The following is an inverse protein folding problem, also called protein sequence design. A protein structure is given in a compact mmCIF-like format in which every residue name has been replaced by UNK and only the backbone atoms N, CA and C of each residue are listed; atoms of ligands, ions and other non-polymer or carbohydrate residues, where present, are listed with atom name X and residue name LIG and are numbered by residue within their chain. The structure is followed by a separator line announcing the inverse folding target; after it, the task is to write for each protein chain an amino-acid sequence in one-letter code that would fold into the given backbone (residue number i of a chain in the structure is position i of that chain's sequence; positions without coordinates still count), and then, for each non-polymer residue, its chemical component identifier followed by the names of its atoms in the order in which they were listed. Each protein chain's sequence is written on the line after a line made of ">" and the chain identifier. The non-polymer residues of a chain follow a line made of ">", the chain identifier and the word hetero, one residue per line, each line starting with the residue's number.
data_IF_118352495871
#
_entry.id   IF_118352495871
#
_cell.length_a   1.000
_cell.length_b   1.000
_cell.length_c   1.000
_cell.angle_alpha   90.00
_cell.angle_beta   90.00
_cell.angle_gamma   90.00
#
_symmetry.space_group_name_H-M   'P 1'
#
loop_
_entity.id
_entity.type
_entity.pdbx_description
1 polymer ?
#
# COMPACT_ATOMS: atom_id res chain seq x y z
N UNK A 1 8.12 21.71 54.24
CA UNK A 1 7.45 21.90 53.70
C UNK A 1 7.97 21.40 52.14
N UNK A 2 7.82 20.20 51.71
CA UNK A 2 8.19 19.53 50.97
C UNK A 2 7.32 19.25 49.48
N UNK A 3 7.68 20.08 48.54
CA UNK A 3 5.92 19.95 47.46
C UNK A 3 7.16 19.06 46.65
N UNK A 4 5.92 18.31 46.54
CA UNK A 4 5.93 16.60 45.18
C UNK A 4 5.79 17.67 43.89
N UNK A 5 6.55 17.43 43.24
CA UNK A 5 6.23 17.64 41.73
C UNK A 5 5.73 16.38 40.88
N UNK A 6 4.58 16.47 40.87
CA UNK A 6 4.02 15.46 39.67
C UNK A 6 4.31 15.87 38.29
N UNK A 7 5.35 15.49 37.97
CA UNK A 7 5.60 14.98 36.49
C UNK A 7 4.40 14.48 35.58
N UNK A 8 3.41 14.65 35.10
CA UNK A 8 2.99 14.32 34.28
C UNK A 8 3.54 14.01 32.84
N UNK A 9 3.75 12.55 32.73
CA UNK A 9 4.20 12.04 31.56
C UNK A 9 2.93 12.38 30.22
N UNK A 10 2.89 13.14 29.40
CA UNK A 10 2.16 12.71 28.56
C UNK A 10 2.26 11.61 27.53
N UNK A 11 1.76 10.39 27.50
CA UNK A 11 1.73 9.57 26.70
C UNK A 11 1.50 10.30 25.29
N UNK A 12 2.03 10.13 24.36
CA UNK A 12 1.19 10.61 22.87
C UNK A 12 1.23 8.80 22.08
N UNK A 13 -0.15 8.79 22.41
CA UNK A 13 -1.15 7.90 21.89
C UNK A 13 -0.72 7.54 20.34
N UNK A 14 0.00 6.98 19.96
CA UNK A 14 0.12 6.80 18.32
C UNK A 14 -1.54 6.34 17.86
N UNK A 15 -2.49 7.23 17.11
CA UNK A 15 -3.93 6.88 16.94
C UNK A 15 -3.40 6.37 15.37
N UNK A 16 -3.55 5.06 15.10
CA UNK A 16 -3.84 3.87 14.01
C UNK A 16 -5.12 4.84 13.22
N UNK A 17 -4.92 5.82 12.05
CA UNK A 17 -5.63 6.02 11.08
C UNK A 17 -5.93 5.07 9.88
N UNK A 18 -7.41 4.79 10.16
CA UNK A 18 -8.09 3.87 8.85
C UNK A 18 -8.63 4.71 7.79
N UNK A 19 -8.34 4.93 6.86
CA UNK A 19 -8.21 6.09 5.83
C UNK A 19 -9.98 5.23 4.75
N UNK A 20 -9.78 3.95 4.88
CA UNK A 20 -10.65 3.38 3.93
C UNK A 20 -10.82 1.62 4.63
N UNK A 21 -12.16 1.60 4.43
CA UNK A 21 -12.49 0.16 4.64
C UNK A 21 -12.49 -1.05 3.46
N UNK A 22 -12.44 -2.54 3.77
CA UNK A 22 -12.52 -3.27 3.11
C UNK A 22 -13.64 -3.31 2.02
N UNK A 23 -14.72 -2.66 2.56
CA UNK A 23 -16.24 -2.53 1.56
C UNK A 23 -15.93 -1.34 0.83
N UNK A 24 -14.92 -1.12 0.41
CA UNK A 24 -14.85 0.56 0.05
C UNK A 24 -14.09 0.45 -1.08
N UNK A 25 -13.40 -1.09 -1.41
CA UNK A 25 -12.51 -1.80 -2.31
C UNK A 25 -12.96 -1.57 -3.87
N UNK A 26 -14.11 -1.90 -3.72
CA UNK A 26 -14.52 -2.29 -5.22
C UNK A 26 -14.78 -0.30 -5.94
N UNK A 27 -15.48 0.18 -4.91
CA UNK A 27 -15.20 1.73 -5.11
C UNK A 27 -14.38 2.19 -6.34
N UNK A 28 -13.15 2.15 -5.14
CA UNK A 28 -11.59 3.00 -5.12
C UNK A 28 -10.62 2.16 -5.95
N UNK A 29 -11.13 0.72 -6.38
CA UNK A 29 -10.28 0.46 -7.84
C UNK A 29 -11.08 0.47 -8.85
N UNK A 30 -12.25 0.12 -8.86
CA UNK A 30 -13.18 0.35 -9.71
C UNK A 30 -14.31 1.01 -9.90
N UNK A 31 -14.13 1.86 -10.13
CA UNK A 31 -15.92 3.05 -9.76
C UNK A 31 -16.33 2.93 -11.24
N UNK A 32 -15.80 2.83 -12.38
CA UNK A 32 -16.63 2.41 -13.55
C UNK A 32 -17.05 1.52 -14.13
N UNK A 33 -16.60 0.38 -13.00
CA UNK A 33 -16.63 -1.42 -13.54
C UNK A 33 -18.34 -1.21 -12.97
N UNK A 34 -18.68 -2.89 -14.15
CA UNK A 34 -20.14 -3.05 -13.65
C UNK A 34 -19.83 -4.10 -12.77
N UNK A 35 -19.07 -4.68 -12.48
CA UNK A 35 -18.69 -6.37 -11.57
C UNK A 35 -17.36 -6.14 -11.49
N UNK A 36 -17.48 -6.84 -10.00
CA UNK A 36 -15.98 -6.57 -8.99
C UNK A 36 -16.21 -7.95 -8.56
N UNK A 37 -15.55 -9.21 -8.83
CA UNK A 37 -15.18 -10.09 -8.63
C UNK A 37 -13.87 -10.64 -7.55
N UNK A 38 -14.10 -11.09 -6.57
CA UNK A 38 -12.98 -11.91 -5.17
C UNK A 38 -12.64 -12.99 -5.72
N UNK A 39 -10.60 -13.23 -5.86
CA UNK A 39 -10.42 -14.63 -5.92
C UNK A 39 -9.39 -14.84 -5.12
N UNK A 40 -10.08 -15.94 -4.19
CA UNK A 40 -8.35 -16.41 -3.56
C UNK A 40 -7.40 -16.87 -4.28
N UNK A 41 -6.37 -16.97 -4.18
CA UNK A 41 -5.32 -17.56 -4.64
C UNK A 41 -4.18 -18.24 -3.69
N UNK A 42 -4.20 -19.39 -3.73
CA UNK A 42 -3.05 -20.55 -2.79
C UNK A 42 -2.25 -20.42 -3.79
N UNK A 43 -0.80 -19.79 -3.45
CA UNK A 43 0.39 -19.63 -4.45
C UNK A 43 1.00 -21.00 -3.75
N UNK A 44 1.49 -21.98 -5.10
CA UNK A 44 2.24 -23.23 -4.58
C UNK A 44 3.57 -21.99 -4.36
N UNK A 45 4.67 -23.48 -4.04
CA UNK A 45 6.12 -23.28 -2.97
C UNK A 45 6.72 -22.22 -4.17
N UNK A 46 6.63 -23.12 -6.02
CA UNK A 46 7.69 -22.57 -6.78
C UNK A 46 6.85 -20.63 -7.09
N UNK A 47 5.68 -20.77 -7.05
CA UNK A 47 4.87 -19.71 -7.21
C UNK A 47 5.38 -18.28 -6.79
N UNK A 48 5.31 -18.97 -5.12
CA UNK A 48 6.23 -18.18 -3.76
C UNK A 48 7.56 -17.71 -3.95
N UNK A 49 8.47 -18.67 -3.96
CA UNK A 49 9.49 -18.06 -4.72
C UNK A 49 10.04 -16.88 -5.54
N UNK A 50 8.93 -17.55 -6.97
CA UNK A 50 9.22 -16.25 -8.46
C UNK A 50 8.81 -15.09 -7.26
N UNK A 51 7.96 -14.96 -6.63
CA UNK A 51 7.61 -13.44 -6.69
C UNK A 51 8.30 -12.83 -5.26
N UNK A 52 8.70 -13.55 -4.26
CA UNK A 52 10.08 -13.27 -3.50
C UNK A 52 11.14 -12.76 -4.35
N UNK A 53 11.60 -13.76 -4.81
CA UNK A 53 12.36 -13.47 -5.76
C UNK A 53 12.12 -12.17 -6.45
N UNK A 54 11.55 -12.06 -6.99
CA UNK A 54 10.78 -10.29 -7.60
C UNK A 54 10.97 -9.29 -6.75
N UNK A 55 10.35 -9.81 -5.83
CA UNK A 55 10.24 -8.44 -5.29
C UNK A 55 11.42 -8.21 -4.09
N UNK A 56 11.92 -8.84 -3.65
CA UNK A 56 13.25 -8.90 -3.10
C UNK A 56 12.96 -9.05 -1.59
N UNK A 57 11.48 -9.24 -1.21
CA UNK A 57 11.12 -9.35 0.02
C UNK A 57 10.32 -10.55 0.28
N UNK A 58 9.99 -11.28 1.14
CA UNK A 58 9.21 -12.97 1.74
C UNK A 58 8.31 -11.81 2.06
N UNK A 59 6.71 -13.03 1.86
CA UNK A 59 5.82 -13.33 1.46
C UNK A 59 5.14 -13.26 2.93
N UNK A 60 4.60 -12.79 3.11
CA UNK A 60 3.89 -12.86 5.25
C UNK A 60 2.72 -14.65 5.23
N UNK A 61 2.51 -15.23 3.89
CA UNK A 61 1.74 -15.83 3.40
C UNK A 61 1.39 -16.62 2.08
N UNK A 62 0.89 -17.38 1.82
CA UNK A 62 0.91 -18.44 0.63
C UNK A 62 -0.30 -17.73 -0.28
N UNK A 63 -1.51 -16.84 0.60
CA UNK A 63 -2.94 -16.74 0.05
C UNK A 63 -2.84 -15.53 -0.33
N UNK A 64 -3.65 -14.76 -1.67
CA UNK A 64 -3.48 -13.61 -1.94
C UNK A 64 -4.59 -13.67 -2.32
N UNK A 65 -5.81 -12.31 -1.67
CA UNK A 65 -6.55 -11.89 -2.57
C UNK A 65 -7.03 -11.60 -3.52
N UNK A 66 -7.13 -11.82 -4.88
CA UNK A 66 -7.33 -10.61 -6.01
C UNK A 66 -9.20 -10.06 -6.17
N UNK A 67 -8.84 -8.89 -6.30
CA UNK A 67 -9.95 -8.22 -6.93
C UNK A 67 -9.73 -8.22 -8.45
N UNK A 68 -10.67 -8.44 -9.17
CA UNK A 68 -10.86 -8.28 -10.67
C UNK A 68 -11.98 -7.29 -11.22
N UNK A 69 -11.91 -6.50 -11.57
CA UNK A 69 -13.07 -5.52 -12.26
C UNK A 69 -13.70 -5.67 -13.43
N UNK A 70 -14.37 -5.86 -14.19
CA UNK A 70 -15.34 -5.99 -15.16
C UNK A 70 -16.09 -5.06 -15.73
N UNK A 71 -16.12 -4.78 -16.89
CA UNK A 71 -16.83 -3.91 -17.66
C UNK A 71 -17.40 -5.01 -19.20
N UNK A 72 -18.64 -5.56 -18.84
CA UNK A 72 -18.98 -6.39 -19.35
C UNK A 72 -18.43 -7.50 -18.81
N UNK A 73 -18.15 -8.31 -20.18
CA UNK A 73 -16.96 -9.35 -20.30
C UNK A 73 -15.59 -9.36 -20.09
N UNK A 74 -15.62 -7.78 -20.34
CA UNK A 74 -14.31 -7.29 -20.75
C UNK A 74 -13.34 -6.63 -19.14
N UNK A 75 -12.31 -7.64 -19.03
CA UNK A 75 -11.42 -7.70 -17.89
C UNK A 75 -10.91 -5.99 -18.13
N UNK A 76 -10.95 -5.27 -16.81
CA UNK A 76 -10.45 -3.81 -16.29
C UNK A 76 -9.20 -3.59 -16.25
N UNK A 77 -9.30 -4.74 -14.87
CA UNK A 77 -7.73 -4.74 -14.32
C UNK A 77 -8.03 -5.60 -13.09
N UNK A 78 -7.05 -5.65 -12.23
CA UNK A 78 -6.69 -6.14 -10.85
C UNK A 78 -6.41 -5.13 -9.43
N UNK A 79 -6.83 -5.76 -8.85
CA UNK A 79 -6.52 -4.57 -7.40
C UNK A 79 -6.34 -5.85 -5.78
N UNK A 80 -5.02 -5.23 -5.04
CA UNK A 80 -5.04 -6.36 -4.62
C UNK A 80 -4.62 -5.36 -3.00
N UNK A 81 -4.49 -6.05 -1.84
CA UNK A 81 -3.97 -5.27 -0.41
C UNK A 81 -3.03 -5.81 -0.45
N UNK A 82 -2.01 -5.13 0.28
CA UNK A 82 -0.86 -5.29 1.16
C UNK A 82 -0.54 -4.94 1.99
N UNK A 83 0.24 -5.77 3.01
CA UNK A 83 -0.01 -4.93 4.61
C UNK A 83 1.81 -5.39 4.39
N UNK A 84 2.58 -4.45 4.86
CA UNK A 84 3.89 -4.39 5.45
C UNK A 84 4.31 -3.59 6.97
N UNK A 85 5.69 -3.89 6.89
CA UNK A 85 5.81 -3.33 8.54
C UNK A 85 6.67 -1.99 7.51
N UNK A 86 6.42 -0.50 7.84
CA UNK A 86 6.98 0.77 7.32
C UNK A 86 8.42 0.68 8.19
N UNK A 87 8.22 0.87 9.78
CA UNK A 87 9.39 0.68 10.55
C UNK A 87 8.83 0.04 12.04
N UNK A 88 7.96 -0.06 12.51
CA UNK A 88 7.58 -0.96 13.73
C UNK A 88 6.03 -1.07 13.60
N UNK A 89 5.60 0.01 13.07
CA UNK A 89 4.17 -0.94 12.51
C UNK A 89 3.47 -0.98 11.78
N UNK A 90 2.43 -1.16 10.86
CA UNK A 90 2.01 -1.58 9.87
C UNK A 90 1.44 -0.26 8.80
N UNK A 91 1.69 -0.47 8.02
CA UNK A 91 0.72 0.11 6.36
C UNK A 91 -0.18 -1.21 6.11
N UNK A 92 -1.23 -0.55 5.41
CA UNK A 92 -2.00 -1.54 4.35
C UNK A 92 -2.14 -0.84 3.03
N UNK A 93 -1.53 -0.80 1.86
CA UNK A 93 -1.82 -0.18 0.39
C UNK A 93 -3.01 -1.39 -0.39
N UNK A 94 -4.00 -0.48 -0.77
CA UNK A 94 -4.78 -0.72 -2.17
C UNK A 94 -3.88 -0.38 -3.03
N UNK A 95 -3.09 -1.49 -4.22
CA UNK A 95 -2.65 -1.70 -5.44
C UNK A 95 -3.42 -1.87 -6.46
N UNK A 96 -3.52 -0.91 -7.37
CA UNK A 96 -4.31 -1.30 -8.59
C UNK A 96 -3.71 -1.57 -9.67
N UNK A 97 -4.17 -2.54 -10.78
CA UNK A 97 -3.33 -2.80 -11.75
C UNK A 97 -3.99 -2.36 -13.23
N UNK A 98 -3.92 -1.65 -14.20
CA UNK A 98 -4.65 -2.10 -15.43
C UNK A 98 -4.89 -4.03 -15.60
N UNK A 99 -5.28 -4.25 -16.90
CA UNK A 99 -5.87 -5.21 -17.42
C UNK A 99 -4.46 -5.61 -18.17
N UNK A 100 -2.92 -4.47 -18.77
CA UNK A 100 -1.72 -4.71 -18.50
C UNK A 100 -0.73 -5.23 -17.90
N UNK A 101 -1.72 -4.98 -16.34
CA UNK A 101 -0.37 -5.11 -15.02
C UNK A 101 0.22 -4.16 -15.07
N UNK A 102 -0.08 -3.02 -15.54
CA UNK A 102 0.46 -1.43 -15.09
C UNK A 102 0.12 -1.11 -13.76
N UNK A 103 0.58 -0.45 -13.01
CA UNK A 103 0.06 0.45 -11.97
C UNK A 103 -1.27 1.33 -12.29
N UNK A 104 -2.63 1.29 -11.96
CA UNK A 104 -3.54 2.40 -12.42
C UNK A 104 -3.55 2.98 -11.15
N UNK A 105 -3.56 2.73 -9.98
CA UNK A 105 -4.09 3.72 -8.93
C UNK A 105 -3.12 2.85 -7.38
N UNK A 106 -2.66 3.66 -6.72
CA UNK A 106 -2.38 3.21 -5.51
C UNK A 106 -2.99 4.06 -4.31
N UNK A 107 -4.17 4.08 -3.41
CA UNK A 107 -4.70 4.07 -2.01
C UNK A 107 -3.66 3.41 -0.39
N UNK A 108 -3.49 4.33 0.35
CA UNK A 108 -3.09 3.83 1.79
C UNK A 108 -4.66 3.83 2.36
N UNK A 109 -4.87 2.64 2.61
CA UNK A 109 -6.21 1.80 3.27
C UNK A 109 -5.74 2.02 4.85
N UNK A 110 -5.22 2.22 5.48
CA UNK A 110 -4.51 2.21 6.52
C UNK A 110 -3.09 2.29 7.32
N UNK A 111 -2.73 2.83 8.55
CA UNK A 111 -1.45 3.41 8.59
C UNK A 111 -1.45 3.96 10.21
N UNK A 112 -0.18 2.94 10.47
CA UNK A 112 -0.60 3.48 12.40
C UNK A 112 0.90 3.72 12.84
N UNK A 113 1.75 3.97 11.74
CA UNK A 113 3.28 4.62 12.33
C UNK A 113 2.64 6.24 11.93
N UNK A 114 3.81 7.54 12.59
CA UNK A 114 3.26 8.54 12.86
C UNK A 114 3.00 9.14 11.86
N UNK A 115 2.06 10.20 11.40
CA UNK A 115 1.80 10.75 10.45
C UNK A 115 3.09 11.61 9.15
N UNK A 116 4.16 11.83 9.86
CA UNK A 116 5.19 12.12 9.31
C UNK A 116 5.58 11.35 8.33
N UNK A 117 5.80 10.07 8.67
CA UNK A 117 5.92 8.90 7.69
C UNK A 117 5.05 8.22 6.65
N UNK A 118 3.86 8.89 6.70
CA UNK A 118 2.22 8.55 5.96
C UNK A 118 3.19 9.37 4.32
N UNK A 119 2.73 8.49 3.52
CA UNK A 119 3.20 8.69 1.97
C UNK A 119 2.20 9.70 1.34
N UNK A 120 2.55 10.42 0.76
CA UNK A 120 1.75 11.62 0.29
C UNK A 120 1.33 11.02 -1.42
N UNK A 121 0.32 11.99 -2.02
CA UNK A 121 -0.41 11.48 -3.37
C UNK A 121 0.92 11.66 -4.43
N UNK A 122 1.29 12.35 -4.30
CA UNK A 122 2.64 12.71 -5.28
C UNK A 122 3.67 11.60 -5.25
N UNK A 123 4.30 10.99 -4.57
CA UNK A 123 5.23 9.86 -4.02
C UNK A 123 4.16 8.75 -4.48
N UNK A 124 3.11 8.25 -3.74
CA UNK A 124 2.24 7.18 -4.59
C UNK A 124 1.98 7.92 -6.33
N UNK A 125 1.84 8.28 -6.62
CA UNK A 125 1.71 8.48 -8.15
C UNK A 125 3.55 8.44 -8.75
N UNK A 126 4.21 8.28 -8.25
CA UNK A 126 5.50 7.48 -8.73
C UNK A 126 5.28 6.55 -9.27
N UNK A 127 4.41 5.87 -9.07
CA UNK A 127 4.08 3.95 -9.32
C UNK A 127 2.79 3.67 -10.63
N UNK A 128 2.49 5.28 -10.92
CA UNK A 128 1.76 5.37 -11.94
C UNK A 128 1.74 4.82 -12.99
N UNK A 129 1.55 3.86 -14.26
CA UNK A 129 2.02 3.88 -14.93
C UNK A 129 3.33 2.56 -15.60
N UNK A 130 3.82 2.63 -14.11
CA UNK A 130 4.95 1.58 -13.65
C UNK A 130 4.72 -0.10 -13.97
N UNK A 131 5.09 -0.93 -14.49
CA UNK A 131 5.37 -2.38 -14.15
C UNK A 131 6.42 -3.08 -13.56
N UNK A 132 6.37 -4.26 -12.89
CA UNK A 132 7.02 -5.01 -12.68
C UNK A 132 8.67 -5.15 -13.00
N UNK A 133 8.65 -5.15 -15.14
CA UNK A 133 9.78 -4.76 -15.64
C UNK A 133 10.52 -3.94 -15.17
N UNK A 134 9.87 -2.28 -14.42
CA UNK A 134 10.38 -1.37 -14.23
C UNK A 134 11.24 -1.66 -12.76
N UNK A 135 12.64 -0.82 -13.02
CA UNK A 135 13.18 -0.49 -11.81
C UNK A 135 12.71 0.48 -10.57
N UNK A 136 11.62 -0.52 -10.02
CA UNK A 136 10.77 0.35 -8.83
C UNK A 136 11.68 0.30 -7.41
N UNK A 137 12.84 0.19 -7.29
CA UNK A 137 13.64 0.22 -6.45
C UNK A 137 13.74 1.90 -5.92
N UNK A 138 13.59 2.17 -4.43
CA UNK A 138 14.00 3.25 -3.89
C UNK A 138 15.47 3.73 -4.14
N UNK A 139 15.62 5.55 -4.16
CA UNK A 139 16.75 6.16 -4.75
C UNK A 139 17.35 5.68 -5.81
N UNK A 140 16.61 4.92 -6.75
CA UNK A 140 16.63 4.70 -8.39
C UNK A 140 15.23 5.50 -8.91
N UNK A 141 14.64 4.59 -9.57
CA UNK A 141 13.03 4.99 -11.07
C UNK A 141 12.51 5.74 -9.73
N UNK A 142 12.47 5.29 -8.07
CA UNK A 142 11.74 5.81 -7.36
C UNK A 142 12.73 6.22 -6.30
N UNK A 143 11.64 7.99 -6.29
CA UNK A 143 12.93 8.31 -4.91
C UNK A 143 12.11 8.41 -3.80
N UNK A 144 13.00 7.83 -1.87
CA UNK A 144 12.79 8.12 -1.00
C UNK A 144 12.03 9.05 -0.54
N UNK A 145 10.98 8.58 0.39
CA UNK A 145 10.23 9.66 1.21
C UNK A 145 11.17 10.53 2.08
N UNK A 146 11.96 11.90 2.06
CA UNK A 146 12.82 11.88 3.08
C UNK A 146 11.77 12.68 4.18
N UNK A 147 11.78 12.89 5.36
CA UNK A 147 11.51 13.34 6.71
C UNK A 147 12.72 14.68 7.11
N UNK A 148 13.26 15.05 6.32
CA UNK A 148 14.05 16.15 6.60
C UNK A 148 13.29 17.40 6.19
N UNK A 149 13.55 18.47 7.05
CA UNK A 149 13.28 19.65 6.45
C UNK A 149 13.92 20.46 5.70
N UNK A 150 15.19 19.53 4.82
CA UNK A 150 15.80 19.97 3.94
C UNK A 150 15.20 19.51 2.67
N UNK A 151 14.35 18.86 2.14
CA UNK A 151 13.28 18.88 1.15
C UNK A 151 12.81 19.98 0.27
N UNK A 152 13.89 20.68 -0.72
CA UNK A 152 13.17 21.78 -1.59
C UNK A 152 11.77 21.73 -1.69
N UNK A 153 10.91 22.34 -0.97
CA UNK A 153 9.70 22.83 -1.71
C UNK A 153 9.29 23.41 -2.68
N UNK A 154 7.83 22.79 -3.31
CA UNK A 154 8.00 23.46 -5.33
C UNK A 154 8.71 24.32 -5.28
#
# INVERSE_FOLDING_TARGET
>A
LVTFFAAILWANVATAAVFHSRSEIADLAFPDCDRVETRDVFLSPEQRERIEHAAGSALDGALITIYEGYSGDRLVGYAMLDSHLVRTLSETLLVVLDASGAVAATYVMAFHEPPDYLPGDRWLGLFHDRRLSDDLRVGRAIVGIRNDSSWPGP
#
